data_IF_708979323690
#
_entry.id   IF_708979323690
#
_cell.length_a   1.000
_cell.length_b   1.000
_cell.length_c   1.000
_cell.angle_alpha   90.00
_cell.angle_beta   90.00
_cell.angle_gamma   90.00
#
_symmetry.space_group_name_H-M   'P 1'
#
loop_
_entity.id
_entity.type
_entity.pdbx_description
1 polymer ?
#
# COMPACT_ATOMS: atom_id res chain seq x y z
N UNK A 1 13.02 -25.34 22.08
CA UNK A 1 13.47 -25.09 21.08
C UNK A 1 15.46 -24.68 21.51
N UNK A 2 15.66 -25.78 20.66
CA UNK A 2 17.20 -25.11 20.88
C UNK A 2 17.59 -24.39 19.85
N UNK A 3 18.22 -23.01 20.29
CA UNK A 3 19.19 -22.13 19.10
C UNK A 3 20.73 -22.21 19.16
N UNK A 4 21.44 -22.37 18.42
CA UNK A 4 22.85 -22.24 18.80
C UNK A 4 23.24 -20.53 19.43
N UNK A 5 23.68 -20.81 20.82
CA UNK A 5 24.25 -20.25 21.38
C UNK A 5 25.69 -19.69 20.82
N UNK A 6 26.07 -18.71 20.42
CA UNK A 6 27.53 -18.16 20.56
C UNK A 6 27.94 -17.36 21.58
N UNK A 7 28.92 -16.94 21.19
CA UNK A 7 30.16 -16.01 22.81
C UNK A 7 28.73 -14.88 23.32
N UNK A 8 29.27 -14.58 24.43
CA UNK A 8 28.43 -13.17 25.08
C UNK A 8 28.79 -11.79 24.07
N UNK A 9 30.14 -11.57 23.50
CA UNK A 9 30.05 -10.89 22.42
C UNK A 9 29.53 -11.27 21.25
N UNK A 10 29.16 -11.89 20.91
CA UNK A 10 28.15 -12.10 19.09
C UNK A 10 26.69 -11.84 19.70
N UNK A 11 26.34 -12.61 21.63
CA UNK A 11 24.98 -12.29 21.82
C UNK A 11 24.55 -10.91 22.17
N UNK A 12 25.80 -9.77 22.51
CA UNK A 12 25.12 -8.57 22.55
C UNK A 12 25.58 -7.96 21.28
N UNK A 13 25.81 -7.95 20.32
CA UNK A 13 25.76 -7.62 18.95
C UNK A 13 24.43 -7.96 18.11
N UNK A 14 24.15 -8.92 18.07
CA UNK A 14 22.73 -9.59 17.40
C UNK A 14 21.55 -9.41 18.04
N UNK A 15 21.57 -8.81 19.28
CA UNK A 15 20.43 -8.03 20.05
C UNK A 15 20.26 -6.94 20.02
N UNK A 16 21.35 -6.02 19.70
CA UNK A 16 21.02 -4.53 18.98
C UNK A 16 21.03 -4.68 17.66
N UNK A 17 21.40 -5.47 16.96
CA UNK A 17 20.81 -5.75 14.99
C UNK A 17 19.15 -6.29 14.79
N UNK A 18 18.65 -7.46 16.08
CA UNK A 18 17.41 -7.56 16.32
C UNK A 18 16.59 -6.42 16.46
N UNK A 19 16.88 -5.81 17.68
CA UNK A 19 16.12 -4.20 17.80
C UNK A 19 16.19 -3.53 16.27
N UNK A 20 16.98 -3.46 16.03
CA UNK A 20 16.91 -2.45 14.72
C UNK A 20 15.92 -3.04 13.53
N UNK A 21 16.10 -4.33 13.28
CA UNK A 21 15.61 -5.26 12.28
C UNK A 21 14.20 -5.22 12.99
N UNK A 22 13.69 -5.52 13.95
CA UNK A 22 12.68 -5.30 14.61
C UNK A 22 11.44 -4.36 14.59
N UNK A 23 12.26 -2.60 14.71
CA UNK A 23 11.89 -1.53 14.18
C UNK A 23 11.35 -1.00 12.87
N UNK A 24 12.74 -1.64 12.00
CA UNK A 24 12.55 -1.34 10.60
C UNK A 24 11.42 -2.41 9.99
N UNK A 25 11.51 -3.58 10.51
CA UNK A 25 10.36 -4.74 10.02
C UNK A 25 8.37 -4.37 10.71
N UNK A 26 8.41 -3.52 11.31
CA UNK A 26 7.51 -3.28 11.78
C UNK A 26 7.09 -1.86 10.66
N UNK A 27 8.36 -1.16 10.73
CA UNK A 27 8.00 0.25 9.69
C UNK A 27 7.44 -0.21 8.19
N UNK A 28 8.14 -1.47 7.63
CA UNK A 28 7.95 -1.77 6.28
C UNK A 28 6.25 -2.64 6.47
N UNK A 29 5.98 -3.26 7.75
CA UNK A 29 4.41 -3.92 7.65
C UNK A 29 3.62 -2.64 7.69
N UNK A 30 4.04 -1.42 8.58
CA UNK A 30 2.95 -0.41 8.62
C UNK A 30 2.87 0.38 7.48
N UNK A 31 3.53 0.44 6.77
CA UNK A 31 3.33 1.01 5.33
C UNK A 31 2.79 -0.25 3.99
N UNK A 32 2.99 -1.36 4.45
CA UNK A 32 2.23 -2.17 3.22
C UNK A 32 1.02 -2.39 3.56
N UNK A 33 0.58 -1.95 5.40
CA UNK A 33 -0.65 -1.89 5.38
C UNK A 33 -1.46 -1.07 4.80
N UNK A 34 -0.98 0.12 5.35
CA UNK A 34 -1.32 1.37 4.94
C UNK A 34 -1.67 1.26 3.03
N UNK A 35 -0.53 1.19 2.54
CA UNK A 35 -0.73 0.56 0.68
C UNK A 35 -2.07 -0.08 0.85
N UNK A 36 -2.38 -0.96 1.32
CA UNK A 36 -3.20 -2.00 0.90
C UNK A 36 -4.57 -1.05 1.67
N UNK A 37 -4.55 -0.71 2.61
CA UNK A 37 -5.96 0.42 2.80
C UNK A 37 -6.16 1.11 1.48
N UNK A 38 -5.21 1.76 1.03
CA UNK A 38 -5.33 3.55 0.63
C UNK A 38 -6.08 2.63 -1.46
N UNK A 39 -5.73 1.10 -1.68
CA UNK A 39 -5.60 0.18 -2.91
C UNK A 39 -7.10 -0.31 -2.26
N UNK A 40 -7.90 -0.09 -1.56
CA UNK A 40 -9.18 -1.43 -0.60
C UNK A 40 -10.33 -0.61 -0.90
N UNK A 41 -10.16 1.01 -0.50
CA UNK A 41 -11.10 1.76 -0.02
C UNK A 41 -11.26 2.07 -2.04
N UNK A 42 -10.73 1.97 -2.99
CA UNK A 42 -10.86 2.26 -4.07
C UNK A 42 -12.01 0.80 -4.55
N UNK A 43 -11.43 -0.02 -4.42
CA UNK A 43 -12.63 -1.54 -4.83
C UNK A 43 -13.78 -2.36 -4.31
N UNK A 44 -13.77 -1.41 -3.01
CA UNK A 44 -15.00 -2.14 -2.44
C UNK A 44 -15.58 -1.61 -1.24
N UNK A 45 -16.64 -1.04 -1.26
CA UNK A 45 -17.02 -0.44 0.10
C UNK A 45 -17.65 -1.60 0.69
N UNK A 46 -17.66 -2.57 0.98
CA UNK A 46 -17.85 -3.59 1.75
C UNK A 46 -15.96 -4.32 2.44
N UNK A 47 -15.77 -3.31 3.31
CA UNK A 47 -14.45 -3.66 4.17
C UNK A 47 -13.79 -5.37 4.47
N UNK A 48 -12.92 -5.74 4.28
CA UNK A 48 -11.88 -6.13 5.50
C UNK A 48 -11.86 -8.12 5.09
N UNK A 49 -11.74 -8.32 3.63
CA UNK A 49 -10.79 -9.37 3.85
C UNK A 49 -9.58 -9.07 5.01
N UNK A 50 -9.92 -9.87 5.91
CA UNK A 50 -9.08 -9.48 7.04
C UNK A 50 -7.48 -10.05 6.49
N UNK A 51 -6.62 -9.23 6.83
CA UNK A 51 -5.09 -9.96 6.54
C UNK A 51 -4.89 -11.07 7.04
N UNK A 52 -4.35 -11.92 6.60
CA UNK A 52 -4.45 -13.04 6.92
C UNK A 52 -2.76 -13.72 7.28
N UNK A 53 -2.26 -14.66 7.57
CA UNK A 53 -1.02 -15.12 7.89
C UNK A 53 -1.36 -16.26 7.63
N UNK A 54 -0.60 -16.84 7.00
CA UNK A 54 -0.45 -18.20 6.35
C UNK A 54 -1.91 -18.80 6.15
N UNK A 55 -2.84 -18.11 5.64
CA UNK A 55 -3.97 -18.61 5.32
C UNK A 55 -5.40 -18.14 6.88
N UNK A 56 -4.52 -18.30 7.40
CA UNK A 56 -5.01 -17.96 9.37
C UNK A 56 -5.34 -16.53 10.35
N UNK A 57 -5.92 -16.09 10.68
CA UNK A 57 -6.09 -14.74 11.07
C UNK A 57 -4.79 -14.29 11.68
N UNK A 58 -4.35 -13.41 11.67
CA UNK A 58 -3.04 -12.90 12.39
C UNK A 58 -3.14 -13.56 14.25
N UNK A 59 -4.09 -13.33 15.32
CA UNK A 59 -4.62 -13.45 16.84
C UNK A 59 -4.08 -15.40 16.55
N UNK A 60 -4.50 -15.89 15.71
CA UNK A 60 -4.90 -17.20 15.80
C UNK A 60 -3.45 -17.87 15.55
N UNK A 61 -2.91 -17.36 14.29
CA UNK A 61 -1.33 -17.42 13.94
C UNK A 61 -0.35 -17.33 15.30
N UNK A 62 -0.59 -16.26 15.61
CA UNK A 62 0.22 -16.16 17.36
C UNK A 62 0.13 -17.11 18.39
N UNK A 63 -1.09 -16.95 18.47
CA UNK A 63 -1.11 -18.15 19.19
C UNK A 63 -1.06 -20.47 19.52
N UNK A 64 -1.28 -19.94 18.14
CA UNK A 64 -0.46 -21.60 17.72
C UNK A 64 0.99 -21.22 17.39
N UNK A 65 1.39 -20.55 17.39
CA UNK A 65 2.72 -20.29 16.81
C UNK A 65 3.76 -21.44 17.20
N UNK A 66 4.39 -21.90 15.36
CA UNK A 66 5.60 -22.89 15.77
C UNK A 66 6.56 -22.15 14.63
N UNK A 67 8.03 -22.69 15.29
CA UNK A 67 9.23 -22.21 14.69
C UNK A 67 9.16 -22.99 13.58
N UNK A 68 9.12 -21.90 12.22
CA UNK A 68 9.18 -22.10 10.56
C UNK A 68 11.01 -22.81 10.68
N UNK A 69 11.46 -24.25 10.72
CA UNK A 69 12.60 -25.10 10.43
C UNK A 69 13.56 -24.77 9.46
N UNK A 70 11.98 -24.74 8.03
CA UNK A 70 12.57 -25.07 6.59
C UNK A 70 13.31 -23.42 6.32
N UNK A 71 12.45 -21.95 6.39
CA UNK A 71 12.86 -20.75 6.24
C UNK A 71 14.01 -20.56 6.99
N UNK A 72 14.07 -20.56 8.53
CA UNK A 72 15.09 -20.17 9.52
C UNK A 72 15.08 -21.56 9.85
N UNK A 73 16.52 -22.60 9.61
CA UNK A 73 17.15 -23.45 10.28
C UNK A 73 17.46 -23.19 11.74
N UNK A 74 17.19 -23.77 12.40
CA UNK A 74 18.20 -24.01 14.01
C UNK A 74 19.07 -24.04 13.67
N UNK A 75 20.03 -24.92 13.22
CA UNK A 75 21.15 -24.83 13.10
C UNK A 75 22.39 -23.77 12.59
N UNK A 76 21.82 -23.20 11.84
CA UNK A 76 22.49 -21.75 11.56
C UNK A 76 22.54 -21.22 12.89
N UNK A 77 24.03 -20.51 12.64
CA UNK A 77 23.93 -19.37 13.97
C UNK A 77 23.01 -18.01 13.56
N UNK A 78 22.73 -17.86 14.83
CA UNK A 78 21.61 -16.51 15.38
C UNK A 78 22.28 -15.18 14.25
N UNK A 79 23.41 -15.09 14.02
CA UNK A 79 23.87 -13.82 12.82
C UNK A 79 23.36 -14.11 11.79
N UNK A 80 23.11 -15.42 11.39
CA UNK A 80 22.84 -15.95 9.90
C UNK A 80 21.78 -15.54 9.60
N UNK A 81 20.54 -16.17 11.05
CA UNK A 81 19.25 -16.10 10.91
C UNK A 81 18.66 -14.79 11.04
N UNK A 82 19.39 -13.55 11.42
CA UNK A 82 18.83 -12.43 11.67
C UNK A 82 19.38 -11.95 10.10
N UNK A 83 20.27 -11.93 9.47
CA UNK A 83 20.85 -11.77 7.76
C UNK A 83 19.74 -11.82 7.01
N UNK A 84 19.24 -13.67 6.99
CA UNK A 84 18.53 -14.05 6.39
C UNK A 84 16.77 -13.37 6.53
N UNK A 85 16.64 -12.86 7.24
CA UNK A 85 15.32 -12.54 7.99
C UNK A 85 15.58 -10.68 7.39
N UNK A 86 16.46 -9.83 7.55
CA UNK A 86 16.73 -8.64 7.13
C UNK A 86 16.83 -8.90 5.77
N UNK A 87 17.07 -9.83 4.83
CA UNK A 87 17.48 -9.76 3.11
C UNK A 87 16.21 -9.87 2.69
N UNK A 88 15.12 -10.70 3.00
CA UNK A 88 13.84 -11.06 2.74
C UNK A 88 13.23 -9.67 3.10
N UNK A 89 13.28 -9.12 4.46
CA UNK A 89 12.38 -7.79 4.54
C UNK A 89 12.65 -6.78 3.83
N UNK A 90 14.12 -6.17 4.04
CA UNK A 90 15.08 -5.04 2.53
C UNK A 90 14.04 -5.83 1.05
N UNK A 91 14.21 -6.77 0.87
CA UNK A 91 13.61 -7.31 -0.46
C UNK A 91 12.26 -6.92 -0.50
N UNK A 92 11.57 -7.09 0.04
CA UNK A 92 10.29 -6.87 -0.08
C UNK A 92 9.99 -5.22 0.20
N UNK A 93 10.43 -4.46 1.02
CA UNK A 93 10.50 -3.02 1.40
C UNK A 93 10.79 -2.29 0.01
N UNK A 94 12.27 -2.83 -1.29
CA UNK A 94 12.51 -2.54 -2.34
C UNK A 94 11.23 -2.88 -3.48
N UNK A 95 10.78 -4.05 -3.65
CA UNK A 95 9.50 -4.31 -4.23
C UNK A 95 8.45 -3.59 -4.28
N UNK A 96 8.06 -3.15 -2.53
CA UNK A 96 7.05 -2.59 -2.33
C UNK A 96 7.17 -1.35 -3.06
N UNK A 97 8.06 -0.06 -2.42
CA UNK A 97 8.19 1.15 -2.96
C UNK A 97 8.18 1.05 -4.34
N UNK A 98 9.24 0.10 -5.45
CA UNK A 98 8.75 -0.08 -6.67
C UNK A 98 7.23 -0.17 -7.17
N UNK A 99 6.20 -1.20 -6.83
CA UNK A 99 5.37 -1.25 -7.28
C UNK A 99 4.26 -0.44 -7.05
N UNK A 100 4.24 0.37 -6.05
CA UNK A 100 3.95 1.42 -5.27
C UNK A 100 3.80 2.44 -6.28
N UNK A 101 5.18 3.14 -6.51
CA UNK A 101 5.38 3.89 -7.36
C UNK A 101 4.56 4.03 -8.70
N UNK A 102 4.65 2.64 -9.24
CA UNK A 102 4.06 2.39 -11.09
C UNK A 102 2.82 2.04 -10.55
N UNK A 103 1.95 1.94 -9.89
CA UNK A 103 0.44 2.25 -9.36
C UNK A 103 0.18 3.50 -8.87
N UNK A 104 0.85 4.43 -8.27
CA UNK A 104 0.46 5.66 -8.11
C UNK A 104 0.92 6.22 -9.87
N UNK A 105 1.65 5.88 -10.30
CA UNK A 105 1.98 6.58 -11.51
C UNK A 105 0.48 6.63 -12.58
N UNK A 106 -0.08 5.13 -13.13
CA UNK A 106 -1.08 4.88 -13.19
C UNK A 106 -2.13 5.82 -13.01
N UNK A 107 -2.42 5.81 -11.31
CA UNK A 107 -3.25 6.10 -11.13
C UNK A 107 -3.50 7.72 -11.49
N UNK A 108 -2.64 8.48 -11.41
CA UNK A 108 -2.16 9.77 -11.09
C UNK A 108 -2.45 9.90 -13.17
N UNK A 109 -2.05 9.12 -13.84
CA UNK A 109 -2.74 9.13 -15.55
C UNK A 109 -3.68 9.08 -15.94
N UNK A 110 -4.46 7.94 -15.19
CA UNK A 110 -5.68 8.17 -15.45
C UNK A 110 -6.91 8.92 -14.70
N UNK A 111 -6.14 9.45 -13.53
CA UNK A 111 -7.21 10.87 -12.94
C UNK A 111 -6.83 12.37 -13.35
N UNK A 112 -5.46 12.14 -14.39
CA UNK A 112 -5.17 13.41 -15.63
C UNK A 112 -6.04 13.18 -16.58
N UNK A 113 -6.15 12.06 -16.99
CA UNK A 113 -7.59 12.08 -18.30
C UNK A 113 -8.69 12.24 -18.20
N UNK A 114 -9.45 11.76 -16.65
CA UNK A 114 -10.92 12.07 -16.12
C UNK A 114 -11.19 13.39 -16.17
N UNK A 115 -9.91 14.28 -15.47
CA UNK A 115 -10.83 15.84 -16.08
C UNK A 115 -9.99 16.38 -16.95
N UNK A 116 -9.30 15.71 -17.68
CA UNK A 116 -9.56 16.60 -18.95
C UNK A 116 -11.06 15.73 -19.84
N UNK A 117 -11.74 14.66 -19.81
CA UNK A 117 -13.02 14.32 -20.36
C UNK A 117 -14.56 15.13 -19.13
N UNK A 118 -14.22 15.25 -17.78
CA UNK A 118 -15.21 16.65 -17.40
C UNK A 118 -14.69 18.09 -17.10
N UNK A 119 -15.95 18.71 -18.02
CA UNK A 119 -15.63 19.87 -18.24
C UNK A 119 -16.90 20.79 -19.33
N UNK A 120 -16.55 22.03 -19.22
CA UNK A 120 -17.55 22.92 -20.58
C UNK A 120 -16.83 21.63 -21.60
N UNK A 121 -18.04 21.68 -22.71
CA UNK A 121 -16.92 21.71 -24.17
C UNK A 121 -16.24 22.79 -24.87
N UNK A 122 -15.59 23.72 -24.26
CA UNK A 122 -15.06 24.41 -24.50
C UNK A 122 -13.70 24.32 -23.77
N UNK A 123 -13.02 23.58 -23.22
CA UNK A 123 -12.48 22.61 -22.62
C UNK A 123 -12.75 21.38 -22.20
N UNK A 124 -13.30 20.37 -22.52
CA UNK A 124 -13.26 19.17 -22.30
C UNK A 124 -12.96 18.26 -23.77
N UNK A 125 -12.32 17.24 -23.65
CA UNK A 125 -11.99 16.42 -24.71
C UNK A 125 -12.65 15.62 -25.18
N UNK A 126 -13.03 16.02 -26.82
CA UNK A 126 -13.60 15.78 -27.45
C UNK A 126 -13.77 14.10 -28.21
N UNK A 127 -12.80 13.36 -27.27
CA UNK A 127 -12.83 11.77 -27.88
C UNK A 127 -13.83 11.25 -27.33
N UNK A 128 -14.65 11.06 -26.72
CA UNK A 128 -16.47 10.42 -26.32
C UNK A 128 -17.17 11.15 -27.29
N UNK A 129 -17.65 12.30 -27.90
CA UNK A 129 -18.27 13.09 -28.40
C UNK A 129 -18.26 13.26 -29.98
N UNK A 130 -16.90 13.50 -30.73
CA UNK A 130 -16.95 13.18 -32.26
C UNK A 130 -16.36 11.92 -32.48
N UNK A 131 -16.96 11.57 -33.61
CA UNK A 131 -17.20 9.98 -34.24
C UNK A 131 -16.30 10.25 -35.25
N UNK A 132 -15.67 9.17 -35.49
CA UNK A 132 -15.07 9.47 -37.05
C UNK A 132 -16.29 9.19 -38.44
N UNK A 133 -17.11 9.00 -38.14
CA UNK A 133 -18.15 9.57 -39.42
C UNK A 133 -18.63 11.16 -39.59
N UNK A 134 -18.00 11.92 -37.98
CA UNK A 134 -18.39 13.03 -37.69
C UNK A 134 -16.82 13.86 -38.82
N UNK A 135 -16.13 13.25 -39.41
CA UNK A 135 -14.83 13.96 -39.90
C UNK A 135 -14.67 13.56 -41.12
N UNK A 136 -14.29 14.45 -42.07
CA UNK A 136 -14.38 14.16 -43.44
C UNK A 136 -12.59 13.72 -43.57
N UNK A 137 -12.15 12.62 -43.67
CA UNK A 137 -11.31 11.71 -43.37
C UNK A 137 -10.34 11.35 -44.82
N UNK A 138 -9.01 12.00 -45.36
CA UNK A 138 -8.61 11.26 -46.25
C UNK A 138 -8.68 12.23 -47.43
N UNK A 139 -9.10 13.54 -47.51
CA UNK A 139 -9.00 14.67 -48.45
C UNK A 139 -8.06 15.77 -48.36
N UNK A 140 -7.09 15.45 -49.43
CA UNK A 140 -6.31 16.85 -49.87
C UNK A 140 -6.86 18.26 -49.53
N UNK A 141 -8.07 18.22 -50.03
CA UNK A 141 -8.71 20.11 -50.30
C UNK A 141 -9.75 19.96 -49.29
N UNK A 142 -10.17 19.31 -47.82
CA UNK A 142 -11.30 19.51 -47.62
C UNK A 142 -11.10 19.29 -45.72
N UNK A 143 -11.10 19.80 -45.19
CA UNK A 143 -10.77 19.05 -43.64
C UNK A 143 -12.02 19.76 -42.90
N UNK A 144 -12.18 19.20 -41.90
CA UNK A 144 -13.64 19.29 -40.75
C UNK A 144 -13.06 19.97 -39.50
N UNK A 145 -13.98 21.19 -38.98
CA UNK A 145 -13.31 22.19 -37.98
C UNK A 145 -14.46 22.23 -37.16
N UNK A 146 -13.97 21.84 -36.07
CA UNK A 146 -15.22 21.70 -34.49
C UNK A 146 -15.28 23.12 -34.19
N UNK A 147 -16.33 24.02 -34.35
CA UNK A 147 -16.68 25.19 -33.73
C UNK A 147 -18.23 25.00 -32.65
N UNK A 148 -17.39 25.61 -31.03
CA UNK A 148 -17.88 25.87 -30.08
C UNK A 148 -19.20 26.96 -30.29
N UNK A 149 -19.96 26.73 -30.62
CA UNK A 149 -20.89 27.80 -30.12
C UNK A 149 -21.86 27.86 -28.86
N UNK A 150 -22.13 28.85 -29.08
CA UNK A 150 -23.02 29.55 -27.64
C UNK A 150 -24.54 29.04 -27.81
N UNK A 151 -25.46 28.41 -27.35
CA UNK A 151 -27.28 28.03 -27.57
C UNK A 151 -27.58 29.75 -27.95
N UNK A 152 -27.19 30.66 -27.56
CA UNK A 152 -28.13 31.94 -27.72
C UNK A 152 -27.79 32.36 -29.07
N UNK A 153 -26.50 31.88 -29.40
CA UNK A 153 -25.65 32.64 -30.53
C UNK A 153 -26.20 31.71 -31.73
N UNK A 154 -26.65 30.83 -31.72
CA UNK A 154 -26.80 29.22 -32.78
C UNK A 154 -27.13 29.65 -34.06
N UNK A 155 -28.86 30.56 -33.53
CA UNK A 155 -29.55 30.78 -35.08
C UNK A 155 -28.88 32.12 -35.78
N UNK A 156 -28.01 33.04 -35.14
CA UNK A 156 -27.04 33.65 -35.90
C UNK A 156 -25.95 33.07 -36.81
N UNK A 157 -25.22 31.67 -36.35
CA UNK A 157 -24.36 30.99 -36.69
C UNK A 157 -24.81 30.49 -38.07
N UNK A 158 -25.79 30.01 -37.88
CA UNK A 158 -26.60 29.16 -38.99
C UNK A 158 -26.59 30.19 -40.14
N UNK A 159 -26.79 31.62 -40.21
CA UNK A 159 -27.08 32.31 -41.27
C UNK A 159 -25.89 32.96 -41.73
N UNK A 160 -24.77 32.72 -41.04
CA UNK A 160 -23.81 34.11 -41.52
C UNK A 160 -22.34 32.65 -41.26
N UNK A 161 -22.53 31.58 -40.86
CA UNK A 161 -20.91 30.63 -41.39
C UNK A 161 -20.21 30.04 -42.74
N UNK A 162 -21.73 29.93 -43.62
CA UNK A 162 -21.36 30.21 -45.19
C UNK A 162 -20.37 31.19 -45.57
N UNK A 163 -20.67 32.49 -44.87
CA UNK A 163 -19.98 33.54 -45.79
C UNK A 163 -19.08 34.13 -44.80
N UNK A 164 -18.66 33.56 -43.75
CA UNK A 164 -17.35 33.77 -42.31
C UNK A 164 -15.91 33.80 -43.49
N UNK A 165 -15.46 32.86 -44.11
CA UNK A 165 -14.94 32.92 -45.30
C UNK A 165 -14.60 32.16 -46.62
N UNK A 166 -14.00 32.03 -47.52
CA UNK A 166 -13.92 31.60 -49.25
C UNK A 166 -13.70 30.24 -48.81
N UNK A 167 -14.58 29.65 -49.70
CA UNK A 167 -14.69 28.54 -49.48
C UNK A 167 -15.01 27.33 -48.85
N UNK A 168 -16.00 27.93 -47.78
CA UNK A 168 -17.56 27.22 -47.07
C UNK A 168 -18.06 25.94 -47.68
N UNK A 169 -18.36 24.99 -47.60
CA UNK A 169 -19.13 23.97 -47.88
C UNK A 169 -20.52 24.83 -47.43
N UNK A 170 -21.28 24.62 -48.57
CA UNK A 170 -22.96 25.19 -47.78
C UNK A 170 -23.62 23.92 -46.64
N UNK A 171 -24.26 24.00 -45.81
CA UNK A 171 -25.13 23.07 -45.52
C UNK A 171 -24.51 22.05 -44.72
N UNK A 172 -23.40 22.11 -44.31
CA UNK A 172 -21.70 21.55 -43.93
C UNK A 172 -21.88 21.62 -42.35
N UNK A 173 -22.72 22.52 -41.81
CA UNK A 173 -22.74 22.85 -40.22
C UNK A 173 -24.00 21.54 -39.64
N UNK A 174 -23.99 20.72 -38.72
CA UNK A 174 -24.88 19.85 -38.33
C UNK A 174 -24.27 19.97 -36.75
N UNK A 175 -25.36 20.26 -36.12
CA UNK A 175 -25.38 20.37 -34.73
C UNK A 175 -25.53 18.83 -34.00
N UNK A 176 -24.61 18.36 -33.74
CA UNK A 176 -24.64 17.70 -32.27
C UNK A 176 -24.95 17.60 -30.70
N UNK A 177 -24.27 18.78 -30.07
CA UNK A 177 -24.29 19.15 -29.02
C UNK A 177 -24.53 20.61 -28.54
N UNK A 178 -26.01 20.50 -27.81
CA UNK A 178 -26.38 21.79 -27.42
C UNK A 178 -26.19 21.84 -25.35
N UNK A 179 -25.02 22.41 -25.39
CA UNK A 179 -25.25 22.89 -23.70
C UNK A 179 -24.41 24.42 -23.09
N UNK A 180 -25.41 25.11 -22.42
CA UNK A 180 -25.52 26.53 -22.53
C UNK A 180 -23.82 26.67 -22.44
N UNK A 181 -23.18 27.63 -23.38
CA UNK A 181 -22.09 28.16 -23.21
C UNK A 181 -22.11 29.99 -22.97
N UNK A 182 -21.97 30.82 -22.11
CA UNK A 182 -21.93 32.32 -21.61
C UNK A 182 -21.14 33.17 -22.32
N UNK A 183 -20.80 32.77 -23.86
CA UNK A 183 -20.17 33.81 -24.21
C UNK A 183 -20.57 34.80 -25.42
N UNK A 184 -20.53 35.56 -26.27
CA UNK A 184 -20.83 36.05 -27.48
C UNK A 184 -19.72 35.58 -28.42
N UNK A 185 -18.71 34.79 -28.05
CA UNK A 185 -17.74 34.91 -29.24
C UNK A 185 -17.23 33.26 -29.40
N UNK A 186 -17.58 33.12 -31.10
CA UNK A 186 -17.28 31.66 -31.41
C UNK A 186 -15.93 31.27 -31.22
N UNK A 187 -15.61 29.82 -30.87
CA UNK A 187 -14.36 29.30 -30.74
C UNK A 187 -13.82 28.19 -31.49
N UNK A 188 -12.97 27.95 -32.48
CA UNK A 188 -12.67 26.86 -33.11
C UNK A 188 -12.07 26.20 -32.48
N UNK A 189 -12.35 25.05 -32.47
CA UNK A 189 -11.25 23.65 -31.70
C UNK A 189 -10.53 23.10 -32.24
N UNK A 190 -9.00 22.76 -32.61
CA UNK A 190 -8.34 21.70 -33.11
C UNK A 190 -8.40 20.77 -32.53
N UNK A 191 -8.96 19.27 -33.48
CA UNK A 191 -9.48 18.51 -33.17
C UNK A 191 -8.24 17.54 -34.29
N UNK A 192 -7.61 16.51 -33.58
CA UNK A 192 -7.04 15.46 -34.67
C UNK A 192 -7.65 14.25 -33.76
N UNK A 193 -8.60 13.40 -34.68
CA UNK A 193 -8.60 12.05 -34.58
C UNK A 193 -7.71 11.20 -33.84
N UNK A 194 -6.48 11.17 -34.57
CA UNK A 194 -5.30 10.27 -34.65
C UNK A 194 -4.51 10.00 -33.66
N UNK A 195 -4.60 11.57 -32.89
CA UNK A 195 -4.20 11.90 -31.52
C UNK A 195 -5.05 11.15 -30.48
N UNK A 196 -6.21 11.79 -30.38
CA UNK A 196 -7.57 11.39 -29.84
C UNK A 196 -7.50 9.85 -29.41
N UNK A 197 -7.78 9.04 -30.34
CA UNK A 197 -7.73 7.47 -30.67
C UNK A 197 -6.61 6.99 -29.84
N UNK A 198 -5.35 7.20 -29.92
CA UNK A 198 -4.08 7.33 -29.55
C UNK A 198 -4.17 7.55 -27.98
N UNK A 199 -4.74 8.63 -27.24
CA UNK A 199 -4.75 8.96 -26.19
C UNK A 199 -5.67 8.01 -25.01
N UNK A 200 -6.85 7.79 -25.89
CA UNK A 200 -7.91 6.70 -25.48
C UNK A 200 -7.51 4.90 -25.61
N UNK A 201 -6.77 4.84 -26.52
CA UNK A 201 -6.34 3.48 -26.83
C UNK A 201 -5.12 3.01 -25.08
N UNK A 202 -4.24 4.13 -25.49
CA UNK A 202 -3.32 4.20 -24.02
C UNK A 202 -3.96 3.99 -22.41
N UNK A 203 -5.00 5.25 -22.15
CA UNK A 203 -5.62 4.72 -20.99
C UNK A 203 -6.43 3.50 -21.11
N UNK A 204 -7.15 2.95 -22.41
CA UNK A 204 -7.79 1.86 -22.27
C UNK A 204 -6.91 0.81 -21.63
N UNK A 205 -5.82 0.99 -22.63
CA UNK A 205 -4.82 -0.49 -22.03
C UNK A 205 -4.30 -0.43 -20.65
N UNK A 206 -4.30 0.81 -20.04
CA UNK A 206 -3.87 1.23 -18.78
C UNK A 206 -4.55 1.31 -17.47
N UNK A 207 -6.39 1.01 -18.02
CA UNK A 207 -7.46 0.59 -17.56
C UNK A 207 -7.59 -0.94 -17.12
N UNK A 208 -7.70 -1.47 -18.37
CA UNK A 208 -7.19 -2.85 -18.60
C UNK A 208 -6.62 -3.96 -17.59
N UNK A 209 -5.17 -3.05 -18.31
CA UNK A 209 -4.24 -3.97 -16.54
C UNK A 209 -4.52 -3.82 -15.63
N UNK A 210 -4.87 -4.52 -14.89
CA UNK A 210 -5.58 -5.35 -13.74
C UNK A 210 -3.83 -5.19 -13.11
N UNK A 211 -3.59 -4.31 -13.02
CA UNK A 211 -2.33 -4.04 -12.31
C UNK A 211 -2.83 -4.16 -10.37
N UNK A 212 -4.36 -3.61 -10.57
CA UNK A 212 -4.47 -2.86 -8.99
C UNK A 212 -4.92 -4.42 -8.27
N UNK A 213 -5.56 -5.26 -8.95
CA UNK A 213 -5.70 -6.62 -8.38
C UNK A 213 -4.52 -7.59 -8.21
N UNK A 214 -3.77 -7.80 -8.94
CA UNK A 214 -2.28 -8.34 -9.11
C UNK A 214 -1.95 -7.56 -8.22
N UNK A 215 -1.71 -6.42 -8.26
CA UNK A 215 -1.27 -5.14 -7.00
C UNK A 215 -1.33 -5.65 -5.30
N UNK A 216 -2.91 -5.73 -5.23
CA UNK A 216 -3.30 -6.27 -4.06
C UNK A 216 -2.76 -7.58 -4.10
N UNK A 217 -3.18 -8.30 -4.42
CA UNK A 217 -2.60 -10.14 -4.57
C UNK A 217 -1.36 -9.40 -3.84
N UNK A 218 -0.70 -9.12 -4.66
CA UNK A 218 0.73 -9.56 -4.13
C UNK A 218 0.76 -8.79 -2.57
N UNK A 219 0.77 -7.92 -2.16
CA UNK A 219 0.11 -6.98 -0.74
C UNK A 219 0.07 -8.20 -0.17
N UNK A 220 -1.31 -8.41 -0.06
CA UNK A 220 -1.69 -9.84 0.93
C UNK A 220 -0.64 -10.83 1.14
N UNK A 221 0.10 -11.10 0.05
CA UNK A 221 1.08 -12.33 0.22
C UNK A 221 2.45 -11.86 1.12
N UNK A 222 3.35 -10.73 0.44
CA UNK A 222 3.53 -10.29 1.32
C UNK A 222 3.66 -9.56 2.77
N UNK A 223 2.35 -9.47 2.96
CA UNK A 223 2.04 -8.85 4.40
C UNK A 223 1.87 -9.87 5.33
N UNK A 224 1.76 -10.85 4.88
CA UNK A 224 1.96 -12.63 5.26
C UNK A 224 3.19 -12.96 5.77
N UNK A 225 4.03 -13.08 4.69
CA UNK A 225 5.39 -13.12 5.09
C UNK A 225 6.23 -12.25 5.69
N UNK A 226 6.08 -10.92 5.87
CA UNK A 226 6.47 -9.68 6.99
C UNK A 226 5.87 -10.26 7.79
N UNK A 227 4.89 -10.51 7.72
CA UNK A 227 4.40 -10.79 9.66
C UNK A 227 4.71 -11.91 9.77
N UNK A 228 5.27 -13.37 9.52
CA UNK A 228 6.04 -14.11 9.50
C UNK A 228 7.24 -14.14 10.22
N UNK A 229 7.71 -13.49 9.33
CA UNK A 229 9.13 -12.94 9.51
C UNK A 229 9.23 -12.16 11.00
N UNK A 230 8.55 -11.09 11.26
CA UNK A 230 8.60 -10.29 12.28
C UNK A 230 8.09 -11.27 13.55
N UNK A 231 7.21 -12.27 13.76
CA UNK A 231 6.94 -12.78 14.54
C UNK A 231 7.83 -13.89 14.52
N UNK A 232 9.17 -14.12 13.82
CA UNK A 232 10.38 -15.02 14.39
C UNK A 232 11.43 -14.02 14.51
N UNK A 233 11.94 -12.55 14.44
CA UNK A 233 12.42 -11.34 15.20
C UNK A 233 12.48 -11.37 16.46
N UNK A 234 10.74 -11.32 16.76
CA UNK A 234 10.14 -10.84 18.22
C UNK A 234 11.03 -12.70 18.94
N UNK A 235 10.53 -13.89 18.52
CA UNK A 235 11.28 -15.10 19.21
C UNK A 235 12.85 -15.23 19.60
N UNK A 236 13.23 -14.76 18.14
CA UNK A 236 14.84 -14.61 18.76
C UNK A 236 15.20 -13.38 19.53
N UNK A 237 14.55 -12.23 19.35
CA UNK A 237 15.16 -11.45 20.39
C UNK A 237 14.73 -11.82 22.10
N UNK A 238 13.65 -12.55 22.19
CA UNK A 238 12.92 -12.91 23.41
C UNK A 238 14.23 -14.20 23.82
N UNK A 239 14.53 -14.73 22.87
CA UNK A 239 15.94 -16.06 23.09
C UNK A 239 16.72 -15.22 23.92
N UNK A 240 17.41 -14.19 22.84
CA UNK A 240 18.75 -13.83 22.86
C UNK A 240 18.74 -12.78 24.64
N UNK A 241 17.77 -12.38 24.48
CA UNK A 241 17.41 -11.29 25.62
C UNK A 241 17.28 -12.48 27.33
N UNK A 242 16.94 -13.26 26.74
CA UNK A 242 16.79 -14.63 28.23
C UNK A 242 18.37 -15.21 28.43
N UNK A 243 18.76 -15.80 27.63
CA UNK A 243 20.46 -15.47 27.39
C UNK A 243 21.12 -14.75 28.27
N UNK A 244 21.39 -13.16 27.51
CA UNK A 244 21.73 -12.56 28.13
C UNK A 244 21.63 -11.88 29.71
N UNK A 245 20.27 -11.89 30.14
CA UNK A 245 20.01 -12.17 31.11
C UNK A 245 20.09 -13.37 32.84
N UNK A 246 19.57 -14.20 32.24
CA UNK A 246 19.50 -15.23 32.61
C UNK A 246 20.62 -16.66 32.63
N UNK A 247 21.40 -16.20 31.93
CA UNK A 247 23.09 -17.24 31.27
C UNK A 247 22.39 -18.86 30.94
N UNK A 248 23.31 -19.77 31.23
CA UNK A 248 23.07 -21.21 30.46
C UNK A 248 22.72 -21.90 32.08
N UNK A 249 22.28 -22.96 32.18
CA UNK A 249 21.41 -23.37 30.26
C UNK A 249 20.16 -22.56 29.93
N UNK A 250 20.02 -22.85 29.10
CA UNK A 250 19.07 -22.71 27.96
C UNK A 250 17.69 -23.25 28.36
N UNK A 251 16.80 -23.60 29.57
CA UNK A 251 15.86 -23.83 29.96
C UNK A 251 14.48 -22.59 30.40
N UNK A 252 14.53 -22.11 29.58
CA UNK A 252 13.42 -20.95 29.31
C UNK A 252 12.00 -21.36 28.93
N UNK A 253 10.76 -21.09 29.66
CA UNK A 253 9.57 -21.04 29.37
C UNK A 253 9.13 -19.53 28.95
N UNK A 254 8.52 -19.38 27.48
CA UNK A 254 8.13 -18.08 27.03
C UNK A 254 6.56 -18.44 27.24
N UNK A 255 5.61 -16.94 27.34
CA UNK A 255 4.41 -16.87 27.75
C UNK A 255 4.22 -15.51 27.08
N UNK A 256 2.95 -16.04 25.86
CA UNK A 256 2.60 -14.94 24.94
C UNK A 256 1.30 -14.51 26.26
N UNK A 257 1.39 -12.69 26.35
CA UNK A 257 0.28 -12.00 27.43
C UNK A 257 -0.36 -11.65 26.44
N UNK A 258 -1.67 -11.57 25.98
CA UNK A 258 -2.84 -10.39 25.58
C UNK A 258 -3.07 -9.37 26.97
N UNK A 259 -2.80 -8.00 27.11
CA UNK A 259 -2.75 -7.50 27.84
C UNK A 259 -4.19 -7.15 27.87
N UNK A 260 -5.33 -6.91 28.50
CA UNK A 260 -6.87 -6.00 29.12
C UNK A 260 -6.40 -4.86 29.02
N UNK A 261 -7.55 -3.90 28.86
CA UNK A 261 -7.81 -2.29 29.12
C UNK A 261 -6.89 -1.45 29.97
N UNK A 262 -6.30 -2.85 31.28
CA UNK A 262 -5.77 -2.28 32.24
C UNK A 262 -3.89 -2.88 32.29
N UNK A 263 -3.15 -2.31 31.33
CA UNK A 263 -1.61 -2.93 31.18
C UNK A 263 -0.80 -2.04 32.24
N UNK A 264 -1.30 -1.11 33.27
CA UNK A 264 -0.68 -0.75 34.41
C UNK A 264 -0.47 -1.45 34.96
N UNK A 265 -1.36 -2.16 35.75
CA UNK A 265 -1.90 -2.80 36.83
C UNK A 265 -1.08 -4.15 36.76
N UNK A 266 -1.10 -4.69 35.18
CA UNK A 266 -0.83 -6.41 34.97
C UNK A 266 0.30 -6.01 34.86
N UNK A 267 1.63 -4.61 34.59
CA UNK A 267 2.83 -4.74 34.64
C UNK A 267 3.34 -4.81 35.80
N UNK A 268 2.21 -3.76 36.89
CA UNK A 268 2.58 -3.99 38.56
C UNK A 268 2.80 -5.29 39.28
N UNK A 269 1.78 -5.97 38.73
CA UNK A 269 1.73 -7.91 39.24
C UNK A 269 2.68 -8.50 38.92
N UNK A 270 3.19 -8.40 37.56
CA UNK A 270 4.28 -9.20 37.58
C UNK A 270 5.57 -8.85 37.37
N UNK A 271 5.76 -7.35 37.86
CA UNK A 271 7.37 -6.72 38.45
C UNK A 271 7.02 -7.53 40.22
N UNK A 272 6.23 -7.36 40.77
CA UNK A 272 5.67 -8.01 42.03
C UNK A 272 5.82 -9.29 41.96
N UNK A 273 6.03 -10.30 41.36
CA UNK A 273 5.81 -11.57 41.07
C UNK A 273 7.44 -11.78 41.04
N UNK A 274 8.00 -11.32 39.64
CA UNK A 274 9.52 -11.76 39.55
C UNK A 274 10.59 -10.91 39.87
N UNK A 275 10.30 -9.80 41.23
CA UNK A 275 11.12 -9.45 41.93
C UNK A 275 12.39 -10.01 42.56
N UNK A 276 11.97 -11.18 42.64
CA UNK A 276 13.17 -11.79 43.42
C UNK A 276 14.28 -12.30 41.85
N UNK A 277 13.76 -12.47 40.94
CA UNK A 277 14.92 -12.97 39.80
C UNK A 277 15.93 -12.11 39.61
N UNK A 278 15.71 -10.47 39.81
CA UNK A 278 17.17 -9.95 40.05
C UNK A 278 16.56 -8.27 41.02
N UNK A 279 17.64 -8.11 42.09
CA UNK A 279 17.14 -6.68 42.85
C UNK A 279 17.58 -5.34 41.78
N UNK A 280 19.24 -5.56 40.98
CA UNK A 280 18.84 -4.60 40.18
C UNK A 280 18.88 -3.96 39.50
N UNK A 281 18.12 -4.89 38.26
CA UNK A 281 17.25 -4.49 37.12
C UNK A 281 16.01 -4.70 37.08
N UNK A 282 14.92 -4.35 38.14
CA UNK A 282 13.41 -3.83 37.53
C UNK A 282 13.02 -2.86 37.04
N UNK A 283 14.19 -2.05 36.32
CA UNK A 283 13.81 -0.85 36.09
C UNK A 283 13.09 -0.60 34.40
N UNK A 284 13.66 -1.75 34.14
CA UNK A 284 13.64 -1.95 32.84
C UNK A 284 12.67 -3.28 31.84
N UNK A 285 12.07 -3.81 32.85
CA UNK A 285 11.49 -5.29 32.43
C UNK A 285 9.87 -4.57 31.23
N UNK A 286 10.42 -4.53 29.70
CA UNK A 286 9.57 -4.54 28.46
C UNK A 286 8.59 -3.07 28.82
N UNK A 287 8.89 -2.61 27.52
CA UNK A 287 8.24 -1.84 26.26
C UNK A 287 8.22 -0.25 26.73
N UNK A 288 8.52 0.76 26.07
CA UNK A 288 8.19 1.68 25.32
C UNK A 288 6.27 1.66 24.67
N UNK A 289 5.18 1.23 25.57
CA UNK A 289 4.46 1.46 25.76
C UNK A 289 3.70 2.35 25.37
N UNK A 290 4.15 3.17 24.75
CA UNK A 290 3.63 4.73 24.04
C UNK A 290 3.77 4.46 22.53
N UNK A 291 4.12 3.51 21.60
CA UNK A 291 4.40 3.04 20.23
C UNK A 291 3.39 2.35 19.97
N UNK A 292 2.92 1.33 20.79
CA UNK A 292 1.89 0.25 19.95
C UNK A 292 0.56 1.15 20.30
N UNK A 293 0.12 2.10 20.53
CA UNK A 293 -1.86 2.17 20.81
C UNK A 293 -1.99 3.07 19.46
N UNK A 294 -1.19 2.83 18.31
CA UNK A 294 -1.83 3.26 16.99
C UNK A 294 -1.73 2.60 15.72
N UNK A 295 -1.61 1.73 15.51
CA UNK A 295 -1.75 0.69 14.51
C UNK A 295 -2.38 -0.12 14.06
N UNK A 296 -3.17 -0.33 12.88
CA UNK A 296 -4.54 -0.97 12.44
C UNK A 296 -5.55 -0.74 13.14
N UNK A 297 -6.57 -0.25 12.75
CA UNK A 297 -7.95 -0.48 12.96
C UNK A 297 -7.97 -1.32 14.38
N UNK A 298 -9.28 -0.97 15.52
CA UNK A 298 -9.74 -1.11 16.49
C UNK A 298 -8.99 -2.44 17.02
N UNK A 299 -8.07 -2.79 16.78
CA UNK A 299 -7.60 -4.65 17.16
C UNK A 299 -6.46 -4.34 17.99
N UNK A 300 -6.12 -4.37 19.50
CA UNK A 300 -5.66 -3.93 20.56
C UNK A 300 -4.45 -5.04 20.41
N UNK A 301 -3.25 -4.69 20.03
CA UNK A 301 -1.93 -6.20 19.97
C UNK A 301 -0.81 -5.55 20.28
N UNK A 302 -1.12 -5.75 21.81
CA UNK A 302 0.32 -5.29 22.68
C UNK A 302 0.96 -6.76 23.09
N UNK A 303 1.66 -7.19 22.06
CA UNK A 303 2.36 -8.35 21.57
C UNK A 303 3.64 -8.20 22.80
N UNK A 304 3.36 -9.26 24.18
CA UNK A 304 4.53 -9.15 25.31
C UNK A 304 4.77 -10.33 25.47
N UNK A 305 5.70 -11.01 25.01
CA UNK A 305 6.41 -12.37 24.99
C UNK A 305 7.34 -11.99 26.30
N UNK A 306 7.09 -12.52 27.60
CA UNK A 306 7.34 -13.02 28.45
C UNK A 306 8.39 -14.22 28.31
N UNK A 307 10.02 -14.43 29.10
CA UNK A 307 10.48 -15.38 29.18
C UNK A 307 10.69 -15.59 30.58
N UNK A 308 10.56 -16.90 31.16
CA UNK A 308 10.74 -17.22 32.47
C UNK A 308 11.24 -18.64 32.66
N UNK A 309 12.04 -18.50 33.85
CA UNK A 309 13.03 -20.10 33.79
C UNK A 309 12.36 -20.45 34.75
N UNK A 310 11.72 -21.85 34.57
CA UNK A 310 10.64 -22.72 35.40
C UNK A 310 12.13 -23.48 36.36
N UNK A 311 12.01 -23.23 38.07
CA UNK A 311 12.41 -23.72 38.85
C UNK A 311 13.76 -22.87 39.60
N UNK A 312 13.26 -21.49 39.55
CA UNK A 312 13.98 -20.84 40.45
C UNK A 312 12.88 -20.13 41.74
#
# INVERSE_FOLDING_TARGET
MFLKVGTLDVLLGVSDDLSRLDSYTEGVMRQTSQCLGEVMEEFSGKLLESMLANGVDLATYVTSFQWDRAKYPTAQPLKTLSDIISKQVSQVDTELKSRRAAYSHVKASIQSFERKTEGSLQTCALTNIVKKEDLVLNSEYLTTLLVVVPRMAYALWEKMYESMSKFVVPRSSWLKLLIPVVANRFTVREYNLDEAEKQKQEIGRLAVDKKELTFVCWLKVNFSEIFVAWIHIKVLRTFVESVLRYGLPVSFQAILLQPTKKSKQLRQQLNSLFKHLDPAVATEIFLNSHQWKKMLFNTRWLLHLLAFKPGL
#
